data_IF_750510325521
#
_entry.id   IF_750510325521
#
_cell.length_a   1.000
_cell.length_b   1.000
_cell.length_c   1.000
_cell.angle_alpha   90.00
_cell.angle_beta   90.00
_cell.angle_gamma   90.00
#
_symmetry.space_group_name_H-M   'P 1'
#
loop_
_entity.id
_entity.type
_entity.pdbx_description
1 polymer ?
#
# COMPACT_ATOMS: atom_id res chain seq x y z
N UNK A 1 -2.31 -27.99 50.11
CA UNK A 1 -1.40 -27.48 49.98
C UNK A 1 0.10 -28.67 50.44
N UNK A 2 1.26 -28.58 50.08
CA UNK A 2 2.44 -28.12 49.18
C UNK A 2 2.80 -28.50 48.74
N UNK A 3 3.65 -27.56 47.64
CA UNK A 3 4.65 -27.52 46.69
C UNK A 3 5.10 -28.22 46.22
N UNK A 4 5.44 -28.28 45.02
CA UNK A 4 5.71 -27.24 43.63
C UNK A 4 6.99 -26.80 44.14
N UNK A 5 7.81 -27.57 44.92
CA UNK A 5 9.08 -26.56 45.30
C UNK A 5 10.49 -28.45 44.65
N UNK A 6 10.62 -29.10 44.95
CA UNK A 6 11.87 -30.46 44.39
C UNK A 6 11.76 -30.25 43.14
N UNK A 7 11.22 -29.44 41.87
CA UNK A 7 11.36 -29.68 40.59
C UNK A 7 13.04 -28.99 39.73
N UNK A 8 13.05 -28.02 41.25
CA UNK A 8 13.69 -26.93 40.88
C UNK A 8 15.25 -27.01 40.77
N UNK A 9 15.61 -28.19 41.47
CA UNK A 9 17.02 -28.44 41.73
C UNK A 9 17.29 -29.77 40.84
N UNK A 10 16.74 -30.90 40.86
CA UNK A 10 17.48 -31.75 39.80
C UNK A 10 17.40 -31.28 38.01
N UNK A 11 17.23 -30.62 38.17
CA UNK A 11 17.15 -29.67 36.38
C UNK A 11 18.84 -28.90 36.16
N UNK A 12 19.55 -28.89 37.32
CA UNK A 12 20.76 -28.30 37.04
C UNK A 12 22.04 -29.60 37.35
N UNK A 13 21.81 -31.13 37.81
CA UNK A 13 23.14 -31.48 38.14
C UNK A 13 22.90 -32.88 36.93
N UNK A 14 22.30 -32.97 36.01
CA UNK A 14 22.46 -34.32 35.08
C UNK A 14 23.00 -33.66 33.78
N UNK A 15 23.98 -32.72 33.99
CA UNK A 15 24.66 -32.20 32.67
C UNK A 15 26.18 -32.71 32.75
N UNK A 16 26.71 -33.45 33.63
CA UNK A 16 27.90 -33.34 33.97
C UNK A 16 28.31 -34.75 34.33
N UNK A 17 27.87 -35.81 34.65
CA UNK A 17 28.25 -37.39 33.87
C UNK A 17 27.40 -38.19 33.09
N UNK A 18 28.01 -38.94 32.16
CA UNK A 18 29.40 -39.06 32.04
C UNK A 18 29.88 -39.45 30.31
N UNK A 19 30.97 -38.62 30.15
CA UNK A 19 31.29 -38.81 28.68
C UNK A 19 31.47 -40.01 28.32
N UNK A 20 32.35 -39.58 27.25
CA UNK A 20 32.59 -40.81 26.23
C UNK A 20 32.89 -42.10 26.23
N UNK A 21 33.16 -42.85 24.85
CA UNK A 21 32.75 -43.62 24.07
C UNK A 21 33.37 -44.83 23.91
N UNK A 22 32.35 -45.82 22.83
CA UNK A 22 33.27 -46.77 21.58
C UNK A 22 32.33 -46.61 20.29
N UNK A 23 33.75 -46.23 20.00
CA UNK A 23 33.61 -46.33 18.61
C UNK A 23 32.95 -47.70 17.87
N UNK A 24 31.99 -47.61 16.80
CA UNK A 24 32.08 -48.48 15.31
C UNK A 24 32.35 -48.10 14.18
N UNK A 25 33.30 -47.70 13.53
CA UNK A 25 33.32 -47.13 12.00
C UNK A 25 32.60 -48.19 10.70
N UNK A 26 31.50 -47.76 10.34
CA UNK A 26 30.90 -48.25 8.98
C UNK A 26 31.02 -47.05 8.19
N UNK A 27 31.95 -47.40 6.92
CA UNK A 27 32.10 -45.99 5.94
C UNK A 27 30.91 -46.10 5.05
N UNK A 28 30.62 -45.48 4.95
CA UNK A 28 29.15 -45.20 4.49
C UNK A 28 28.40 -43.83 4.44
N UNK A 29 28.36 -42.40 3.86
CA UNK A 29 28.17 -41.31 4.38
C UNK A 29 26.88 -41.35 5.06
N UNK A 30 27.09 -40.64 6.27
CA UNK A 30 25.86 -40.01 6.92
C UNK A 30 25.44 -38.70 6.89
N UNK A 31 24.74 -38.50 5.66
CA UNK A 31 23.97 -37.75 5.27
C UNK A 31 23.20 -36.88 6.19
N UNK A 32 24.20 -36.12 7.39
CA UNK A 32 23.07 -35.61 8.44
C UNK A 32 21.71 -34.45 7.69
N UNK A 33 20.81 -34.73 8.18
CA UNK A 33 19.55 -34.09 7.59
C UNK A 33 19.58 -32.95 8.39
N UNK A 34 20.35 -31.93 8.32
CA UNK A 34 20.86 -30.58 8.72
C UNK A 34 19.44 -30.14 8.74
N UNK A 35 19.20 -29.30 10.23
CA UNK A 35 18.25 -28.61 10.96
C UNK A 35 16.90 -28.58 9.98
N UNK A 36 15.74 -29.86 10.41
CA UNK A 36 14.21 -29.57 9.78
C UNK A 36 14.03 -28.74 11.32
N UNK A 37 14.14 -28.10 10.97
CA UNK A 37 14.22 -26.97 12.46
C UNK A 37 14.49 -25.64 11.73
N UNK A 38 14.17 -24.84 10.73
CA UNK A 38 13.93 -23.29 10.74
C UNK A 38 13.11 -23.22 9.64
N UNK A 39 12.05 -23.70 9.45
CA UNK A 39 10.40 -22.60 9.18
C UNK A 39 10.12 -22.04 10.45
N UNK A 40 10.43 -21.31 11.13
CA UNK A 40 10.30 -20.52 12.19
C UNK A 40 10.17 -19.45 10.73
N UNK A 41 8.34 -19.24 10.32
CA UNK A 41 7.94 -18.62 9.42
C UNK A 41 8.55 -17.12 9.66
N UNK A 42 9.37 -16.36 8.16
CA UNK A 42 9.92 -15.49 8.16
C UNK A 42 8.80 -14.01 8.32
N UNK A 43 8.64 -13.45 9.50
CA UNK A 43 7.76 -12.25 9.28
C UNK A 43 7.58 -11.47 8.55
N UNK A 44 6.54 -11.82 7.87
CA UNK A 44 5.32 -11.59 6.79
C UNK A 44 6.38 -9.93 6.46
N UNK A 45 6.85 -10.01 5.05
CA UNK A 45 7.28 -8.52 4.67
C UNK A 45 5.77 -7.28 4.84
N UNK A 46 5.96 -6.02 4.82
CA UNK A 46 5.14 -4.99 4.35
C UNK A 46 3.81 -5.25 3.99
N UNK A 47 3.95 -5.34 3.04
CA UNK A 47 3.15 -6.05 1.57
C UNK A 47 2.07 -7.10 2.02
N UNK A 48 3.08 -8.16 2.55
CA UNK A 48 2.16 -9.43 2.93
C UNK A 48 1.29 -9.55 4.16
N UNK A 49 1.57 -8.93 5.43
CA UNK A 49 1.32 -8.35 6.68
C UNK A 49 -0.37 -7.62 5.64
N UNK A 50 -0.37 -6.64 4.74
CA UNK A 50 -1.03 -5.87 4.38
C UNK A 50 -1.96 -6.90 3.36
N UNK A 51 -1.46 -7.69 3.09
CA UNK A 51 -2.52 -8.83 2.53
C UNK A 51 -3.05 -9.65 3.38
N UNK A 52 -2.54 -10.32 4.31
CA UNK A 52 -2.92 -11.34 5.57
C UNK A 52 -3.69 -10.29 6.23
N UNK A 53 -4.13 -8.97 6.50
CA UNK A 53 -4.91 -7.97 7.27
C UNK A 53 -6.12 -7.48 6.39
N UNK A 54 -6.77 -8.32 5.89
CA UNK A 54 -7.59 -8.20 4.99
C UNK A 54 -7.74 -7.14 3.94
N UNK A 55 -8.33 -7.82 2.47
CA UNK A 55 -8.73 -6.53 1.18
C UNK A 55 -9.05 -7.71 0.64
N UNK A 56 -10.68 -7.12 0.70
CA UNK A 56 -11.42 -8.36 -0.11
C UNK A 56 -11.66 -7.90 -1.46
N UNK A 57 -11.55 -6.43 -1.54
CA UNK A 57 -11.31 -6.29 -3.07
C UNK A 57 -9.59 -5.25 -3.01
N UNK A 58 -8.81 -5.95 -3.49
CA UNK A 58 -7.35 -5.46 -4.14
C UNK A 58 -6.81 -5.06 -5.24
N UNK A 59 -6.52 -3.20 -5.09
CA UNK A 59 -6.35 -3.07 -6.58
C UNK A 59 -4.56 -2.52 -6.06
N UNK A 60 -3.94 -2.74 -7.50
CA UNK A 60 -2.45 -2.10 -7.75
C UNK A 60 -2.47 -1.44 -8.73
N UNK A 61 -1.74 -0.36 -8.55
CA UNK A 61 -1.58 0.16 -9.82
C UNK A 61 -0.12 0.51 -10.05
N UNK A 62 0.18 0.04 -11.66
CA UNK A 62 1.51 -0.02 -12.49
C UNK A 62 2.54 0.86 -12.33
N UNK A 63 4.04 0.81 -12.07
CA UNK A 63 4.89 1.75 -12.23
C UNK A 63 4.93 3.17 -12.82
N UNK A 64 4.22 2.73 -13.93
CA UNK A 64 3.94 3.61 -14.96
C UNK A 64 2.88 4.91 -14.75
N UNK A 65 1.91 3.88 -13.72
CA UNK A 65 0.89 4.81 -13.37
C UNK A 65 -0.04 5.05 -14.51
N UNK A 66 -0.17 4.07 -15.68
CA UNK A 66 -1.43 3.71 -16.38
C UNK A 66 -2.29 2.78 -16.49
N UNK A 67 -2.18 1.79 -15.73
CA UNK A 67 -2.84 0.79 -15.73
C UNK A 67 -3.02 0.19 -13.86
N UNK A 68 -4.27 0.39 -13.85
CA UNK A 68 -5.10 -0.39 -12.39
C UNK A 68 -5.43 -1.23 -12.38
N UNK A 69 -4.72 -2.76 -12.25
CA UNK A 69 -5.47 -4.02 -11.87
C UNK A 69 -6.15 -3.95 -10.23
N UNK A 70 -7.58 -4.31 -10.75
CA UNK A 70 -8.34 -5.12 -9.83
C UNK A 70 -8.73 -6.46 -9.48
N UNK A 71 -8.08 -6.91 -8.13
CA UNK A 71 -8.43 -8.23 -8.05
C UNK A 71 -9.97 -7.92 -7.04
N UNK A 72 -10.74 -8.96 -6.88
CA UNK A 72 -12.13 -9.06 -6.12
C UNK A 72 -11.75 -10.68 -5.35
N UNK A 73 -11.26 -10.36 -4.57
CA UNK A 73 -11.29 -11.94 -3.70
C UNK A 73 -12.55 -12.30 -2.90
N UNK A 74 -12.57 -13.00 -2.75
CA UNK A 74 -13.74 -14.08 -1.41
C UNK A 74 -13.88 -14.03 -0.54
N UNK A 75 -14.95 -13.61 0.29
CA UNK A 75 -15.00 -13.52 1.38
C UNK A 75 -14.55 -14.72 2.36
N UNK A 76 -14.36 -16.26 1.84
CA UNK A 76 -13.85 -17.06 2.35
C UNK A 76 -12.82 -16.43 3.16
N UNK A 77 -12.35 -17.49 4.51
CA UNK A 77 -11.07 -17.47 4.90
C UNK A 77 -9.68 -18.29 4.05
N UNK A 78 -10.15 -18.96 3.37
CA UNK A 78 -8.61 -19.52 2.34
C UNK A 78 -8.62 -18.47 1.60
N UNK A 79 -9.28 -17.95 0.75
CA UNK A 79 -8.95 -16.85 -0.21
C UNK A 79 -8.62 -15.85 0.22
N UNK A 80 -8.84 -15.16 1.70
CA UNK A 80 -8.51 -14.01 2.11
C UNK A 80 -6.84 -14.10 2.32
N UNK A 81 -6.39 -15.50 2.77
CA UNK A 81 -5.32 -15.66 2.77
C UNK A 81 -4.49 -16.10 1.40
N UNK A 82 -4.74 -15.72 -0.08
CA UNK A 82 -4.51 -15.84 -1.11
C UNK A 82 -4.18 -17.13 -1.64
N UNK A 83 -4.75 -18.36 -0.97
CA UNK A 83 -5.29 -19.81 -1.01
C UNK A 83 -5.79 -19.99 -2.00
N UNK A 84 -7.18 -19.52 -2.54
CA UNK A 84 -7.55 -19.56 -3.26
C UNK A 84 -7.89 -18.23 -4.38
N UNK A 85 -7.50 -18.39 -6.06
CA UNK A 85 -7.59 -17.27 -6.52
C UNK A 85 -8.16 -16.33 -6.76
N UNK A 86 -8.16 -14.68 -6.97
CA UNK A 86 -9.60 -13.89 -6.90
C UNK A 86 -10.71 -14.42 -7.88
N UNK A 87 -11.61 -14.23 -7.45
CA UNK A 87 -12.88 -14.30 -8.22
C UNK A 87 -13.03 -14.04 -9.43
N UNK A 88 -12.47 -12.48 -9.50
CA UNK A 88 -12.54 -11.57 -10.73
C UNK A 88 -11.15 -11.00 -10.59
N UNK A 89 -10.58 -10.74 -11.97
CA UNK A 89 -9.38 -10.04 -11.95
C UNK A 89 -9.77 -9.29 -13.51
N UNK A 90 -9.60 -7.71 -13.71
CA UNK A 90 -9.56 -7.09 -14.54
C UNK A 90 -8.50 -5.70 -14.10
N UNK A 91 -8.28 -5.46 -15.56
CA UNK A 91 -7.23 -4.38 -15.54
C UNK A 91 -7.65 -3.25 -16.54
N UNK A 92 -7.99 -1.82 -16.01
CA UNK A 92 -8.02 -0.67 -16.66
C UNK A 92 -7.57 0.44 -16.94
N UNK A 93 -7.80 1.24 -18.17
CA UNK A 93 -7.19 2.73 -18.00
C UNK A 93 -6.69 3.21 -16.84
N UNK A 94 -5.62 3.83 -16.33
CA UNK A 94 -5.72 5.09 -15.29
C UNK A 94 -4.83 6.03 -15.83
N UNK A 95 -5.05 7.68 -15.51
CA UNK A 95 -3.61 8.06 -15.73
C UNK A 95 -3.23 9.10 -14.23
N UNK A 96 -2.09 9.49 -14.05
CA UNK A 96 -1.54 10.25 -12.61
C UNK A 96 -1.16 11.27 -13.19
N UNK A 97 -1.96 12.04 -14.47
CA UNK A 97 -1.08 12.97 -15.34
C UNK A 97 -1.44 14.19 -13.82
N UNK A 98 -0.50 15.49 -13.48
CA UNK A 98 -0.53 16.46 -12.87
C UNK A 98 -0.45 17.52 -13.38
N UNK A 99 -1.40 18.86 -13.02
CA UNK A 99 -1.77 20.23 -13.66
C UNK A 99 -0.70 21.02 -12.68
N UNK A 100 0.55 21.00 -13.70
CA UNK A 100 1.72 22.12 -13.25
C UNK A 100 0.74 23.68 -12.94
N UNK A 101 1.36 23.66 -11.36
CA UNK A 101 0.46 25.13 -10.93
C UNK A 101 1.31 25.31 -9.22
N UNK A 102 0.89 26.44 -9.07
CA UNK A 102 1.07 26.66 -7.37
C UNK A 102 -0.10 26.79 -6.62
N UNK A 103 -1.28 26.97 -7.22
CA UNK A 103 -2.69 27.38 -7.43
C UNK A 103 -3.77 26.24 -6.83
N UNK A 104 -2.65 24.92 -6.92
CA UNK A 104 -4.18 24.05 -6.37
C UNK A 104 -4.65 24.14 -5.13
N UNK A 105 -5.41 23.68 -4.58
CA UNK A 105 -5.97 23.54 -3.35
C UNK A 105 -5.07 22.48 -2.01
N UNK A 106 -4.85 23.06 -1.21
CA UNK A 106 -4.28 22.11 0.07
C UNK A 106 -5.22 21.83 0.91
N UNK A 107 -5.07 20.23 1.01
CA UNK A 107 -5.94 19.56 2.19
C UNK A 107 -5.49 19.01 3.15
N UNK A 108 -4.54 19.88 3.93
CA UNK A 108 -4.02 19.32 5.32
C UNK A 108 -4.17 18.29 6.09
N UNK A 109 -3.34 17.47 6.36
CA UNK A 109 -3.45 16.08 7.17
C UNK A 109 -3.27 16.62 8.80
N UNK A 110 -4.65 17.57 8.83
CA UNK A 110 -4.45 17.62 10.53
C UNK A 110 -5.35 16.81 11.62
N UNK A 111 -5.34 16.58 12.56
CA UNK A 111 -6.15 15.61 13.63
C UNK A 111 -7.70 15.25 13.57
N UNK A 112 -8.29 16.56 13.15
CA UNK A 112 -9.65 16.22 12.69
C UNK A 112 -10.01 15.73 11.07
N UNK A 113 -8.93 15.19 10.64
CA UNK A 113 -9.17 14.82 9.16
C UNK A 113 -9.27 15.60 8.18
N UNK A 114 -10.43 15.02 7.36
CA UNK A 114 -10.43 15.56 5.94
C UNK A 114 -11.31 17.07 5.39
N UNK A 115 -10.65 17.84 5.72
CA UNK A 115 -11.86 19.41 5.34
C UNK A 115 -11.49 19.50 3.93
N UNK A 116 -12.81 19.36 3.43
CA UNK A 116 -13.14 19.93 2.07
C UNK A 116 -12.56 21.26 1.45
N UNK A 117 -12.41 21.97 0.40
CA UNK A 117 -11.51 22.90 0.59
C UNK A 117 -12.07 24.25 0.45
N UNK A 118 -13.02 24.32 1.42
CA UNK A 118 -13.27 25.30 1.73
C UNK A 118 -12.39 26.68 2.62
N UNK A 119 -11.65 27.66 1.78
CA UNK A 119 -10.75 28.50 2.49
C UNK A 119 -9.89 28.20 3.05
N UNK A 120 -8.47 29.28 2.95
CA UNK A 120 -7.40 29.30 3.77
C UNK A 120 -6.11 29.77 2.49
N UNK A 121 -5.65 30.38 3.31
CA UNK A 121 -4.58 31.41 2.43
C UNK A 121 -3.23 30.79 2.11
N UNK A 122 -3.23 29.32 1.82
CA UNK A 122 -2.35 28.56 1.39
C UNK A 122 -2.94 27.43 -0.02
N UNK A 123 -2.22 27.41 -1.11
CA UNK A 123 -2.26 26.79 -1.95
C UNK A 123 -0.87 25.47 -1.68
N UNK A 124 -1.21 24.79 -3.12
CA UNK A 124 -0.10 23.49 -3.12
C UNK A 124 0.27 23.80 -4.65
N UNK A 125 1.52 23.34 -5.01
CA UNK A 125 1.97 23.11 -5.86
C UNK A 125 1.39 21.12 -5.83
N UNK A 126 0.42 20.73 -7.02
CA UNK A 126 -0.01 19.31 -6.85
C UNK A 126 1.24 18.11 -7.16
N UNK A 127 1.01 16.93 -6.08
CA UNK A 127 1.77 15.62 -6.89
C UNK A 127 1.36 14.86 -7.05
N UNK A 128 2.03 13.61 -7.51
CA UNK A 128 1.24 12.53 -7.84
C UNK A 128 0.54 11.81 -6.86
N UNK A 129 -0.27 10.58 -6.94
CA UNK A 129 -0.85 9.80 -6.23
C UNK A 129 0.28 8.94 -5.03
N UNK A 130 0.52 8.94 -3.68
CA UNK A 130 1.81 8.90 -2.87
C UNK A 130 1.65 7.58 -3.23
N UNK A 131 2.87 7.07 -3.00
CA UNK A 131 3.27 5.40 -2.73
C UNK A 131 2.87 4.91 -1.62
N UNK A 132 2.97 3.96 -1.76
CA UNK A 132 2.53 3.08 -0.59
C UNK A 132 1.09 2.54 -0.66
N UNK A 133 0.35 2.04 1.00
CA UNK A 133 -0.77 1.05 0.56
C UNK A 133 -1.60 1.63 1.09
N UNK A 134 -3.16 2.17 -0.23
CA UNK A 134 -4.00 3.21 0.02
C UNK A 134 -5.30 1.91 0.73
N UNK A 135 -5.66 2.63 1.49
CA UNK A 135 -7.27 2.24 2.13
C UNK A 135 -8.73 2.80 1.53
N UNK A 136 -9.40 2.51 0.72
CA UNK A 136 -10.71 3.32 0.40
C UNK A 136 -11.18 3.28 1.53
N UNK A 137 -11.63 4.84 1.59
CA UNK A 137 -12.70 5.25 2.89
C UNK A 137 -14.20 5.17 2.74
N UNK A 138 -14.12 5.99 1.27
CA UNK A 138 -15.68 6.07 0.69
C UNK A 138 -15.66 5.87 -0.54
N UNK A 139 -17.18 5.15 -1.03
CA UNK A 139 -17.37 5.30 -2.64
C UNK A 139 -19.02 6.40 -2.66
N UNK A 140 -18.79 7.43 -3.20
CA UNK A 140 -19.60 8.27 -3.68
C UNK A 140 -20.23 8.46 -4.64
N UNK A 141 -21.60 8.63 -5.23
CA UNK A 141 -21.91 9.25 -6.22
C UNK A 141 -21.56 10.83 -7.03
N UNK A 142 -21.37 10.76 -8.04
CA UNK A 142 -21.03 12.66 -8.37
C UNK A 142 -21.79 12.61 -9.75
N UNK A 143 -21.83 13.83 -10.16
CA UNK A 143 -22.91 14.03 -11.37
C UNK A 143 -22.14 15.72 -11.56
N UNK A 144 -20.91 15.57 -10.94
CA UNK A 144 -20.24 17.28 -11.34
C UNK A 144 -18.64 16.64 -12.26
N UNK A 145 -17.64 17.48 -12.39
CA UNK A 145 -16.97 17.37 -12.73
C UNK A 145 -15.88 16.21 -12.37
N UNK A 146 -16.19 15.88 -11.30
CA UNK A 146 -15.43 13.81 -10.97
C UNK A 146 -15.87 13.20 -11.65
N UNK A 147 -17.27 13.44 -12.64
CA UNK A 147 -17.80 12.00 -13.37
C UNK A 147 -18.90 11.60 -12.44
N UNK A 148 -18.76 9.97 -12.57
CA UNK A 148 -20.50 9.41 -12.06
C UNK A 148 -20.23 8.78 -10.27
N UNK A 149 -18.58 8.51 -9.86
CA UNK A 149 -18.06 8.59 -8.85
C UNK A 149 -16.97 8.99 -8.13
N UNK A 150 -16.93 8.99 -6.67
CA UNK A 150 -15.79 9.55 -6.00
C UNK A 150 -15.27 8.54 -5.41
N UNK A 151 -14.45 7.76 -5.70
CA UNK A 151 -13.64 6.66 -4.44
C UNK A 151 -12.79 7.48 -3.50
N UNK A 152 -12.81 7.82 -2.16
CA UNK A 152 -12.12 8.63 -1.12
C UNK A 152 -11.18 7.44 -0.39
N UNK A 153 -9.80 7.56 -0.55
CA UNK A 153 -8.35 6.64 -0.67
C UNK A 153 -7.76 7.19 0.36
N UNK A 154 -8.08 7.43 1.99
CA UNK A 154 -6.93 8.24 2.98
C UNK A 154 -5.80 8.88 2.37
N UNK A 155 -5.13 8.45 1.21
CA UNK A 155 -3.86 8.74 1.21
C UNK A 155 -3.19 9.99 1.53
N UNK A 156 -2.11 9.97 2.00
CA UNK A 156 -0.99 11.13 2.40
C UNK A 156 -0.16 11.12 1.68
N UNK A 157 -0.15 11.93 0.95
CA UNK A 157 1.45 12.39 0.20
C UNK A 157 1.78 14.02 0.62
N UNK A 158 3.22 13.93 0.10
CA UNK A 158 3.69 15.40 0.47
C UNK A 158 3.54 16.77 -0.46
N UNK A 159 3.42 17.39 -0.54
CA UNK A 159 3.14 18.59 -1.25
C UNK A 159 4.00 20.05 -1.04
N UNK A 160 5.07 20.95 -1.78
CA UNK A 160 5.22 22.51 -1.59
C UNK A 160 3.81 22.99 -1.39
N UNK A 161 3.91 23.48 -0.72
CA UNK A 161 2.62 24.77 -0.04
C UNK A 161 3.24 26.38 -0.34
N UNK A 162 2.25 27.30 -0.85
CA UNK A 162 2.99 28.86 -1.08
C UNK A 162 1.87 29.52 -0.65
N UNK A 163 2.03 30.53 0.00
CA UNK A 163 0.89 31.44 0.53
C UNK A 163 0.91 32.97 -0.70
N UNK A 164 -0.61 33.69 -0.69
CA UNK A 164 -0.36 34.14 -1.73
C UNK A 164 0.06 35.70 -0.98
N UNK A 165 0.86 36.76 -1.30
CA UNK A 165 0.68 37.96 -0.65
C UNK A 165 0.04 39.20 -1.15
N UNK A 166 -1.10 38.80 -1.48
CA UNK A 166 -2.11 40.39 -1.72
C UNK A 166 -1.70 40.79 -3.37
N UNK A 167 -0.76 40.97 -3.78
CA UNK A 167 -0.55 41.48 -4.73
C UNK A 167 -0.43 40.30 -6.04
N UNK A 168 -0.36 38.66 -5.68
CA UNK A 168 -0.54 37.90 -6.79
C UNK A 168 0.40 36.91 -6.88
N UNK A 169 1.61 37.28 -5.96
CA UNK A 169 2.82 36.57 -5.98
C UNK A 169 2.64 34.87 -4.80
N UNK A 170 3.60 33.91 -4.93
CA UNK A 170 3.18 32.89 -4.47
C UNK A 170 4.06 32.62 -3.57
N UNK A 171 4.58 33.11 -2.37
CA UNK A 171 5.90 32.75 -1.94
C UNK A 171 5.34 31.08 -1.05
N UNK A 172 6.62 30.95 -1.30
CA UNK A 172 6.97 29.26 -0.66
C UNK A 172 6.63 29.02 0.84
N UNK A 173 5.98 28.33 1.04
CA UNK A 173 5.59 28.10 2.81
C UNK A 173 6.35 26.85 3.05
N UNK A 174 6.66 25.66 2.53
CA UNK A 174 7.45 24.68 3.02
C UNK A 174 6.46 23.58 2.32
N UNK A 175 6.76 22.28 2.91
CA UNK A 175 6.47 21.09 2.76
C UNK A 175 5.93 20.43 3.41
N UNK A 176 4.60 20.08 3.22
CA UNK A 176 3.43 19.59 3.69
C UNK A 176 2.58 17.99 3.96
N UNK A 177 2.31 17.74 4.72
CA UNK A 177 0.95 16.75 4.42
C UNK A 177 -0.22 16.97 3.87
N UNK A 178 -0.64 16.17 2.81
CA UNK A 178 -2.16 16.16 2.36
C UNK A 178 -2.56 15.32 1.86
N UNK A 179 -3.94 15.25 2.28
CA UNK A 179 -5.07 14.52 1.82
C UNK A 179 -5.94 13.92 1.02
N UNK A 180 -5.83 15.28 0.07
CA UNK A 180 -6.96 15.51 -1.35
C UNK A 180 -6.49 14.69 -2.22
N UNK A 181 -6.18 13.04 -2.01
CA UNK A 181 -5.84 12.49 -2.83
C UNK A 181 -7.37 11.40 -3.33
N UNK A 182 -7.75 10.59 -4.40
CA UNK A 182 -8.95 10.25 -4.87
C UNK A 182 -8.99 9.27 -6.05
N UNK A 183 -9.40 8.80 -6.70
CA UNK A 183 -9.76 8.26 -7.69
C UNK A 183 -11.37 8.43 -8.31
N UNK A 184 -10.93 8.99 -9.37
CA UNK A 184 -12.55 9.88 -9.72
C UNK A 184 -12.16 9.89 -11.56
N UNK A 185 -13.12 10.43 -11.90
CA UNK A 185 -13.01 10.30 -13.39
C UNK A 185 -12.96 12.06 -14.19
N UNK A 186 -13.31 12.12 -15.14
CA UNK A 186 -13.28 13.93 -15.41
C UNK A 186 -14.50 14.11 -16.68
N UNK A 187 -14.71 14.92 -16.92
CA UNK A 187 -16.13 15.50 -18.10
C UNK A 187 -14.70 16.21 -19.23
N UNK A 188 -13.86 16.13 -18.72
CA UNK A 188 -12.80 16.27 -19.88
C UNK A 188 -12.17 14.79 -20.33
N UNK A 189 -11.64 15.01 -21.84
CA UNK A 189 -11.26 13.54 -22.53
C UNK A 189 -9.90 13.00 -21.67
N UNK A 190 -10.05 11.88 -21.70
CA UNK A 190 -9.07 10.52 -20.84
C UNK A 190 -8.04 10.51 -21.21
N UNK A 191 -7.69 11.13 -22.52
CA UNK A 191 -6.22 11.27 -22.81
C UNK A 191 -5.28 12.81 -22.84
N UNK A 192 -6.11 13.42 -22.26
CA UNK A 192 -5.74 14.67 -22.54
C UNK A 192 -6.04 15.53 -21.01
N UNK A 193 -6.79 14.66 -20.05
CA UNK A 193 -7.35 14.99 -18.50
C UNK A 193 -5.86 15.26 -17.43
N UNK A 194 -6.03 15.63 -16.64
CA UNK A 194 -5.14 16.50 -15.88
C UNK A 194 -5.74 16.78 -14.50
N UNK A 195 -5.46 16.21 -13.21
CA UNK A 195 -5.55 16.20 -11.54
C UNK A 195 -4.85 17.16 -11.21
N UNK A 196 -5.36 17.15 -9.90
CA UNK A 196 -4.63 17.81 -8.40
C UNK A 196 -3.40 16.74 -7.98
N UNK A 197 -3.38 15.62 -8.83
CA UNK A 197 -2.78 14.10 -7.77
C UNK A 197 -3.58 12.79 -7.76
N UNK A 198 -5.04 12.95 -8.04
CA UNK A 198 -6.13 12.16 -8.21
C UNK A 198 -5.38 10.69 -9.07
N UNK A 199 -5.72 10.14 -9.40
CA UNK A 199 -5.81 8.66 -10.08
C UNK A 199 -7.18 9.24 -11.06
N UNK A 200 -7.25 9.38 -12.49
CA UNK A 200 -8.30 9.57 -13.51
C UNK A 200 -8.35 8.39 -13.87
N UNK A 201 -9.42 7.41 -14.24
CA UNK A 201 -10.11 6.91 -14.86
C UNK A 201 -11.44 6.83 -15.28
N UNK A 202 -11.57 5.86 -16.87
CA UNK A 202 -12.57 5.99 -17.67
C UNK A 202 -14.15 6.19 -16.91
N UNK A 203 -15.35 7.25 -17.72
CA UNK A 203 -16.27 7.29 -16.88
C UNK A 203 -17.04 5.45 -16.25
N UNK A 204 -17.11 4.48 -17.40
CA UNK A 204 -17.74 3.31 -17.31
C UNK A 204 -16.70 2.33 -16.45
N UNK A 205 -15.75 2.26 -16.59
CA UNK A 205 -14.06 1.65 -16.10
C UNK A 205 -14.50 2.04 -14.60
N UNK A 206 -14.85 3.43 -14.15
CA UNK A 206 -14.31 3.85 -12.80
C UNK A 206 -15.96 3.65 -12.12
N UNK A 207 -17.49 3.26 -13.04
CA UNK A 207 -18.92 2.52 -12.88
C UNK A 207 -18.69 1.54 -12.16
N UNK A 208 -17.71 0.49 -12.97
CA UNK A 208 -17.44 -0.83 -12.58
C UNK A 208 -16.75 -1.00 -11.28
N UNK A 209 -15.31 0.05 -10.80
CA UNK A 209 -14.51 -0.25 -9.57
C UNK A 209 -15.48 0.09 -9.14
N UNK A 210 -16.86 1.07 -8.88
CA UNK A 210 -17.34 1.57 -8.12
C UNK A 210 -18.13 0.56 -7.70
N UNK A 211 -18.91 -0.25 -8.51
CA UNK A 211 -19.68 -1.19 -8.36
C UNK A 211 -19.44 -2.22 -7.11
N UNK A 212 -18.31 -2.66 -7.92
CA UNK A 212 -17.49 -3.74 -7.10
C UNK A 212 -16.96 -3.47 -5.49
N UNK A 213 -16.79 -2.27 -5.71
CA UNK A 213 -16.24 -1.43 -4.30
C UNK A 213 -17.29 -1.74 -3.47
N UNK A 214 -18.64 -0.99 -3.56
CA UNK A 214 -20.19 -1.17 -2.44
C UNK A 214 -20.57 -2.17 -2.63
N UNK A 215 -20.71 -3.24 -3.82
CA UNK A 215 -21.43 -5.21 -3.36
C UNK A 215 -20.71 -5.61 -2.18
N UNK A 216 -19.28 -5.19 -2.53
CA UNK A 216 -18.43 -5.82 -1.23
C UNK A 216 -18.60 -5.07 0.07
N UNK A 217 -18.78 -4.40 0.14
CA UNK A 217 -19.20 -3.45 1.46
C UNK A 217 -20.49 -4.26 1.50
N UNK A 218 -21.55 -3.93 0.97
CA UNK A 218 -22.74 -4.41 1.03
C UNK A 218 -23.14 -6.08 1.26
N UNK A 219 -21.91 -7.06 1.25
CA UNK A 219 -21.46 -8.28 1.63
C UNK A 219 -20.61 -8.31 2.84
N UNK A 220 -19.94 -7.38 3.03
CA UNK A 220 -19.23 -7.27 3.96
C UNK A 220 -19.23 -5.81 4.84
N UNK A 221 -20.03 -5.51 5.75
CA UNK A 221 -19.86 -4.12 6.07
C UNK A 221 -18.28 -3.57 6.75
N UNK A 222 -17.46 -4.61 7.20
CA UNK A 222 -16.21 -4.61 7.84
C UNK A 222 -15.17 -4.61 6.85
N UNK A 223 -15.44 -5.00 5.09
CA UNK A 223 -14.78 -5.05 3.84
C UNK A 223 -13.38 -3.63 4.33
N UNK A 224 -12.05 -4.25 4.23
CA UNK A 224 -10.76 -3.69 3.80
C UNK A 224 -10.79 -3.53 2.12
N UNK A 225 -10.83 -2.67 1.45
CA UNK A 225 -10.67 -2.18 0.50
C UNK A 225 -9.22 -1.86 -0.25
N UNK A 226 -8.40 -1.87 -0.36
CA UNK A 226 -6.60 -0.71 -0.51
C UNK A 226 -6.24 -1.18 -2.45
N UNK A 227 -5.67 0.36 -2.31
CA UNK A 227 -4.79 0.51 -3.34
C UNK A 227 -2.82 0.32 -2.92
N UNK A 228 -2.31 -0.68 -3.73
CA UNK A 228 -1.13 -0.20 -3.88
C UNK A 228 -0.72 0.69 -4.75
N UNK A 229 0.22 1.36 -5.19
CA UNK A 229 1.15 2.38 -5.43
C UNK A 229 2.43 2.23 -5.16
N UNK A 230 2.93 1.36 -6.65
CA UNK A 230 4.06 0.85 -6.52
C UNK A 230 5.29 1.98 -7.39
N UNK A 231 6.34 2.01 -6.18
CA UNK A 231 7.61 3.37 -6.75
C UNK A 231 7.43 2.94 -8.24
N UNK A 232 7.69 4.34 -8.94
CA UNK A 232 8.00 4.31 -10.28
C UNK A 232 9.33 3.60 -10.26
N UNK A 233 9.39 2.48 -11.78
CA UNK A 233 10.82 2.56 -12.07
C UNK A 233 12.23 2.98 -12.04
N UNK A 234 12.69 3.15 -10.67
CA UNK A 234 14.74 3.88 -10.89
C UNK A 234 14.85 3.52 -12.15
N UNK A 235 15.65 4.66 -13.04
CA UNK A 235 16.38 4.38 -14.03
C UNK A 235 17.50 3.47 -13.42
N UNK A 236 17.62 2.10 -13.14
CA UNK A 236 18.58 1.44 -12.78
C UNK A 236 19.20 2.09 -11.03
N UNK A 237 19.74 1.21 -10.32
CA UNK A 237 20.54 1.54 -9.12
C UNK A 237 21.76 2.48 -9.85
N UNK A 238 21.85 3.06 -9.30
CA UNK A 238 23.36 3.83 -9.59
C UNK A 238 24.47 3.06 -8.90
N UNK A 239 25.78 2.22 -9.51
CA UNK A 239 26.31 1.63 -9.25
C UNK A 239 27.43 1.83 -8.10
N UNK A 240 26.62 1.61 -7.11
CA UNK A 240 27.51 2.38 -6.03
C UNK A 240 28.65 1.47 -5.26
N UNK A 241 29.12 0.98 -6.16
CA UNK A 241 30.69 0.09 -6.35
C UNK A 241 31.75 1.26 -7.51
N UNK A 242 32.60 1.55 -7.60
CA UNK A 242 33.22 1.63 -8.99
C UNK A 242 33.96 0.05 -8.91
N UNK A 243 34.25 -0.10 -10.03
CA UNK A 243 35.04 -1.05 -10.59
C UNK A 243 36.40 -1.33 -10.13
N UNK A 244 36.97 -2.03 -9.40
CA UNK A 244 38.06 -2.63 -9.20
C UNK A 244 39.18 -2.80 -9.68
N UNK A 245 38.94 -3.01 -11.27
CA UNK A 245 39.93 -3.22 -12.38
C UNK A 245 40.66 -2.50 -13.69
N UNK A 246 40.68 -1.13 -12.70
CA UNK A 246 42.22 -0.57 -13.25
C UNK A 246 43.39 -0.56 -12.29
N UNK A 247 43.60 -1.83 -12.57
CA UNK A 247 45.13 -2.61 -12.21
C UNK A 247 46.27 -1.91 -13.55
#
# INVERSE_FOLDING_TARGET
>A
MRTKKAILIAACLLLGAMLQPFAYAVQGEAIIPGMRLLNLGEPLGQDECAAVTGGDVRMSLNRDRTKLKVNVIDNEYEARLGRIPPKEVFEIDVHNRVVDTQKAPFMPADATGRKFASSGAVTSKPSQFPEGYWSVTSVKPREDKYGPYMISTNAVGKVETYVNDGKGNYNASGVYKDTGYAVHSNTNSFDVSKSHGCLIIKQDDLSRVAGVLKKDREENPKAVQKILVSPPATKKPRRLFGNRDDL
#
